data_IF_219380078943
#
_entry.id   IF_219380078943
#
_cell.length_a   1.000
_cell.length_b   1.000
_cell.length_c   1.000
_cell.angle_alpha   90.00
_cell.angle_beta   90.00
_cell.angle_gamma   90.00
#
_symmetry.space_group_name_H-M   'P 1'
#
loop_
_entity.id
_entity.type
_entity.pdbx_description
1 polymer ?
#
# COMPACT_ATOMS: atom_id res chain seq x y z
N UNK A 1 -33.75 9.90 -13.99
CA UNK A 1 -32.19 8.33 -13.44
C UNK A 1 -31.57 9.20 -13.02
N UNK A 2 -30.81 9.41 -12.05
CA UNK A 2 -29.77 9.76 -11.39
C UNK A 2 -28.77 8.35 -11.64
N UNK A 3 -27.45 8.37 -11.79
CA UNK A 3 -26.36 7.40 -11.87
C UNK A 3 -25.67 7.79 -10.82
N UNK A 4 -25.76 6.64 -9.72
CA UNK A 4 -24.85 6.85 -8.63
C UNK A 4 -23.72 6.66 -8.63
N UNK A 5 -22.56 7.88 -9.24
CA UNK A 5 -21.36 7.53 -9.29
C UNK A 5 -20.35 7.23 -7.89
N UNK A 6 -21.43 6.65 -6.71
CA UNK A 6 -20.95 6.36 -6.03
C UNK A 6 -20.35 5.13 -5.24
N UNK A 7 -20.31 4.30 -6.46
CA UNK A 7 -19.11 2.86 -6.16
C UNK A 7 -17.64 3.56 -6.68
N UNK A 8 -17.10 3.97 -6.49
CA UNK A 8 -15.93 4.01 -6.96
C UNK A 8 -15.09 3.26 -5.15
N UNK A 9 -15.00 2.08 -6.20
CA UNK A 9 -14.52 1.18 -5.36
C UNK A 9 -13.46 1.32 -4.65
N UNK A 10 -13.25 1.62 -3.21
CA UNK A 10 -13.07 1.26 -1.89
C UNK A 10 -11.87 0.42 -1.76
N UNK A 11 -12.02 -0.91 -2.70
CA UNK A 11 -10.91 -1.39 -2.81
C UNK A 11 -9.57 -1.20 -3.60
N UNK A 12 -9.79 0.11 -4.65
CA UNK A 12 -8.51 0.38 -4.79
C UNK A 12 -7.58 1.77 -4.26
N UNK A 13 -8.17 2.54 -3.41
CA UNK A 13 -7.55 2.96 -2.44
C UNK A 13 -7.10 2.38 -1.03
N UNK A 14 -7.26 0.72 -1.45
CA UNK A 14 -6.04 -0.23 -0.53
C UNK A 14 -5.03 -0.53 -0.67
N UNK A 15 -4.90 -0.44 -2.39
CA UNK A 15 -3.63 -0.93 -3.34
C UNK A 15 -2.61 0.05 -3.32
N UNK A 16 -1.33 -0.71 -2.91
CA UNK A 16 -0.09 0.26 -3.26
C UNK A 16 0.59 0.00 -4.55
N UNK A 17 0.78 0.65 -5.13
CA UNK A 17 1.49 0.54 -6.48
C UNK A 17 3.17 0.23 -6.27
N UNK A 18 3.50 -0.58 -6.46
CA UNK A 18 5.71 -0.66 -6.04
C UNK A 18 5.90 0.03 -6.93
N UNK A 19 5.51 0.62 -8.14
CA UNK A 19 6.55 1.10 -9.18
C UNK A 19 5.96 2.70 -9.01
N UNK A 20 4.95 3.28 -8.24
CA UNK A 20 4.70 4.94 -7.67
C UNK A 20 5.25 5.11 -6.35
N UNK A 21 6.25 5.75 -6.32
CA UNK A 21 7.63 6.24 -5.41
C UNK A 21 6.51 7.01 -4.65
N UNK A 22 5.13 7.66 -4.88
CA UNK A 22 4.94 8.43 -3.44
C UNK A 22 4.06 7.69 -2.54
N UNK A 23 3.44 6.38 -2.68
CA UNK A 23 3.19 5.02 -2.46
C UNK A 23 4.64 3.99 -1.12
N UNK A 24 4.99 4.53 -1.82
CA UNK A 24 6.53 3.38 -1.26
C UNK A 24 6.86 4.30 -0.27
N UNK A 25 7.00 5.89 -0.19
CA UNK A 25 7.20 6.75 0.32
C UNK A 25 6.54 7.12 1.19
N UNK A 26 5.20 6.73 0.84
CA UNK A 26 4.11 7.02 1.91
C UNK A 26 4.20 5.87 3.25
N UNK A 27 4.42 4.87 2.56
CA UNK A 27 4.73 3.60 3.99
C UNK A 27 5.91 3.99 4.28
N UNK A 28 7.10 4.42 3.73
CA UNK A 28 8.37 4.69 4.30
C UNK A 28 8.12 5.60 5.52
N UNK A 29 7.41 6.55 5.32
CA UNK A 29 7.13 7.70 6.66
C UNK A 29 6.05 6.86 7.89
N UNK A 30 5.45 6.05 7.68
CA UNK A 30 4.84 4.89 8.48
C UNK A 30 5.34 3.93 9.09
N UNK A 31 6.50 3.38 8.59
CA UNK A 31 7.64 2.85 8.93
C UNK A 31 9.21 3.40 8.74
N UNK A 32 9.58 4.59 9.49
CA UNK A 32 10.59 4.89 9.23
C UNK A 32 11.87 4.11 9.69
N UNK A 33 11.69 3.21 10.46
CA UNK A 33 12.66 2.28 10.74
C UNK A 33 13.06 1.27 9.31
N UNK A 34 12.36 1.02 7.84
CA UNK A 34 12.18 0.03 7.17
C UNK A 34 12.74 0.82 5.97
N UNK A 35 13.71 0.65 5.29
CA UNK A 35 14.26 0.74 4.04
C UNK A 35 13.04 1.10 3.12
N UNK A 36 13.14 1.78 2.14
CA UNK A 36 12.45 1.79 0.98
C UNK A 36 12.77 0.39 0.06
N UNK A 37 13.64 -0.38 0.21
CA UNK A 37 13.92 -1.53 -0.37
C UNK A 37 12.87 -2.56 0.22
N UNK A 38 13.02 -2.38 1.64
CA UNK A 38 12.28 -3.48 2.40
C UNK A 38 11.03 -3.46 2.32
N UNK A 39 10.33 -2.15 2.24
CA UNK A 39 8.93 -1.92 1.48
C UNK A 39 8.34 -2.49 0.34
N UNK A 40 9.65 -2.01 -0.93
CA UNK A 40 9.72 -2.88 -2.07
C UNK A 40 9.27 -4.45 -2.03
N UNK A 41 9.96 -5.13 -0.95
CA UNK A 41 10.18 -6.57 -0.60
C UNK A 41 9.09 -7.00 0.11
N UNK A 42 8.28 -5.97 1.05
CA UNK A 42 7.14 -6.48 1.56
C UNK A 42 6.04 -6.50 0.33
N UNK A 43 5.73 -5.33 0.00
CA UNK A 43 4.88 -4.97 -1.30
C UNK A 43 5.04 -6.76 -2.46
N UNK A 44 6.02 -6.75 -2.76
CA UNK A 44 6.23 -8.51 -3.45
C UNK A 44 5.80 -9.22 -3.15
N UNK A 45 6.25 -9.52 -1.62
CA UNK A 45 6.06 -10.71 -0.90
C UNK A 45 4.30 -11.18 -0.49
N UNK A 46 3.81 -10.18 0.05
CA UNK A 46 2.81 -9.45 0.40
C UNK A 46 1.33 -9.32 -0.25
N UNK A 47 1.77 -8.94 -1.53
CA UNK A 47 0.85 -8.30 -2.74
C UNK A 47 0.61 -7.00 -2.53
N UNK A 48 0.07 -6.49 -3.16
CA UNK A 48 -0.28 -4.96 -3.64
C UNK A 48 -0.89 -4.52 -2.30
N UNK A 49 -1.44 -5.41 -1.52
CA UNK A 49 -2.82 -5.05 -0.29
C UNK A 49 -2.10 -3.97 0.82
N UNK A 50 -2.24 -3.04 0.89
CA UNK A 50 -1.70 -2.41 2.40
C UNK A 50 -1.62 -2.59 3.43
N UNK A 51 -2.57 -3.39 3.94
CA UNK A 51 -2.77 -3.90 5.20
C UNK A 51 -2.12 -5.16 5.18
N UNK A 52 -1.92 -5.90 4.61
CA UNK A 52 -1.05 -7.11 4.43
C UNK A 52 0.43 -6.47 4.49
N UNK A 53 0.79 -5.79 3.96
CA UNK A 53 2.51 -5.05 3.57
C UNK A 53 2.51 -4.25 5.03
N UNK A 54 1.73 -3.88 5.54
CA UNK A 54 1.46 -3.13 7.05
C UNK A 54 1.85 -4.22 8.04
N UNK A 55 0.51 -5.57 7.78
CA UNK A 55 0.98 -6.33 9.05
C UNK A 55 2.82 -7.19 8.92
N UNK A 56 3.15 -6.99 7.67
CA UNK A 56 4.58 -7.62 7.23
C UNK A 56 5.42 -6.91 7.61
N UNK A 57 5.18 -5.45 8.12
CA UNK A 57 6.32 -4.65 8.42
C UNK A 57 6.23 -4.06 9.83
N UNK A 58 5.00 -4.74 10.09
CA UNK A 58 5.00 -4.09 11.48
C UNK A 58 5.25 -5.65 12.59
N UNK A 59 5.53 -6.53 12.21
CA UNK A 59 5.97 -7.89 12.42
C UNK A 59 7.78 -8.10 12.46
N UNK A 60 8.10 -7.22 11.55
CA UNK A 60 9.59 -7.43 10.82
C UNK A 60 10.51 -6.53 11.69
#
# INVERSE_FOLDING_TARGET
MSDNKTKQGKQDDIRVDINDSSEVEYLHRQFPGKSHDEIKKAIREKGPLRKNIEEYLSRS
#
